data_IF_200896539212
#
_entry.id   IF_200896539212
#
_cell.length_a   1.000
_cell.length_b   1.000
_cell.length_c   1.000
_cell.angle_alpha   90.00
_cell.angle_beta   90.00
_cell.angle_gamma   90.00
#
_symmetry.space_group_name_H-M   'P 1'
#
loop_
_entity.id
_entity.type
_entity.pdbx_description
1 polymer ?
#
# COMPACT_ATOMS: atom_id res chain seq x y z
N UNK A 1 22.25 32.49 20.83
CA UNK A 1 20.90 32.62 20.79
C UNK A 1 20.83 32.23 18.99
N UNK A 2 21.24 33.30 17.80
CA UNK A 2 21.28 32.83 16.43
C UNK A 2 21.63 32.38 15.71
N UNK A 3 23.35 31.79 16.22
CA UNK A 3 23.67 30.33 15.87
C UNK A 3 23.53 29.05 15.86
N UNK A 4 22.54 28.99 17.45
CA UNK A 4 21.91 27.69 17.88
C UNK A 4 20.29 27.41 17.14
N UNK A 5 19.88 28.32 16.94
CA UNK A 5 18.73 28.53 15.93
C UNK A 5 18.82 27.54 14.20
N UNK A 6 20.52 28.71 13.50
CA UNK A 6 20.83 27.78 12.20
C UNK A 6 21.01 26.39 12.59
N UNK A 7 21.81 25.87 13.54
CA UNK A 7 22.33 24.83 13.61
C UNK A 7 20.92 23.66 13.95
N UNK A 8 20.35 23.95 14.87
CA UNK A 8 19.16 23.22 14.81
C UNK A 8 18.10 23.36 14.05
N UNK A 9 17.54 24.22 12.90
CA UNK A 9 17.47 24.24 11.45
C UNK A 9 17.84 23.38 10.38
N UNK A 10 19.54 23.59 10.58
CA UNK A 10 20.10 22.18 9.50
C UNK A 10 19.29 20.72 10.18
N UNK A 11 19.79 20.59 11.19
CA UNK A 11 19.34 19.23 11.50
C UNK A 11 18.26 18.82 11.63
N UNK A 12 17.28 19.66 11.46
CA UNK A 12 15.85 19.34 11.45
C UNK A 12 15.53 19.27 10.32
N UNK A 13 16.25 19.91 8.93
CA UNK A 13 15.92 20.16 7.44
C UNK A 13 16.83 18.67 7.08
N UNK A 14 17.95 18.37 7.54
CA UNK A 14 18.32 16.71 7.22
C UNK A 14 18.02 15.39 7.74
N UNK A 15 16.77 15.81 9.28
CA UNK A 15 16.31 15.10 9.12
C UNK A 15 14.74 14.13 8.79
N UNK A 16 14.09 15.58 8.22
CA UNK A 16 13.12 15.46 7.68
C UNK A 16 13.84 14.93 6.11
N UNK A 17 14.86 15.37 5.60
CA UNK A 17 15.33 15.19 4.17
C UNK A 17 15.27 13.39 3.96
N UNK A 18 15.82 12.79 5.40
CA UNK A 18 16.42 11.23 5.34
C UNK A 18 14.98 10.38 5.77
N UNK A 19 14.17 10.67 6.32
CA UNK A 19 12.88 10.37 6.43
C UNK A 19 11.69 10.62 4.99
N UNK A 20 11.68 11.44 4.47
CA UNK A 20 11.13 11.60 3.25
C UNK A 20 12.09 10.63 2.27
N UNK A 21 13.51 10.83 2.23
CA UNK A 21 13.93 9.59 1.22
C UNK A 21 13.11 7.93 1.72
N UNK A 22 13.78 7.58 2.94
CA UNK A 22 12.98 6.45 3.61
C UNK A 22 11.60 6.17 3.13
N UNK A 23 10.71 7.34 3.17
CA UNK A 23 9.76 7.00 2.85
C UNK A 23 8.97 6.66 1.29
N UNK A 24 10.38 7.39 0.50
CA UNK A 24 9.99 6.98 -1.21
C UNK A 24 10.45 5.57 -1.35
N UNK A 25 11.33 5.02 -0.38
CA UNK A 25 11.75 4.17 -1.35
C UNK A 25 10.77 3.08 -1.04
N UNK A 26 10.33 3.03 0.42
CA UNK A 26 9.32 2.23 0.80
C UNK A 26 7.67 2.09 0.27
N UNK A 27 7.39 2.92 -0.30
CA UNK A 27 6.83 3.47 -1.21
C UNK A 27 7.06 3.17 -2.60
N UNK A 28 8.20 2.74 -3.33
CA UNK A 28 8.25 2.39 -4.62
C UNK A 28 8.49 1.00 -4.46
N UNK A 29 8.73 0.14 -2.68
CA UNK A 29 8.97 -0.95 -3.06
C UNK A 29 7.91 -1.75 -2.74
N UNK A 30 6.77 -0.86 -2.13
CA UNK A 30 5.13 -1.27 -2.26
C UNK A 30 5.24 -1.60 -3.73
N UNK A 31 4.92 -0.57 -4.45
CA UNK A 31 4.31 -0.84 -6.26
C UNK A 31 5.33 -2.06 -6.48
N UNK A 32 6.48 -1.84 -6.35
CA UNK A 32 6.87 -3.33 -7.00
C UNK A 32 6.45 -4.81 -6.74
N UNK A 33 6.61 -4.65 -5.41
CA UNK A 33 5.70 -6.10 -4.81
C UNK A 33 4.20 -6.17 -5.22
N UNK A 34 3.25 -5.42 -5.30
CA UNK A 34 2.35 -5.54 -6.09
C UNK A 34 2.59 -5.51 -7.67
N UNK A 35 3.13 -5.06 -8.29
CA UNK A 35 3.26 -5.65 -9.75
C UNK A 35 3.91 -6.48 -9.81
N UNK A 36 5.26 -7.56 -9.44
CA UNK A 36 5.89 -8.40 -9.42
C UNK A 36 5.09 -9.55 -8.49
N UNK A 37 4.65 -9.88 -7.65
CA UNK A 37 4.33 -10.62 -6.57
C UNK A 37 2.65 -10.70 -6.56
N UNK A 38 1.89 -9.84 -6.26
CA UNK A 38 0.58 -10.17 -5.89
C UNK A 38 -0.22 -10.08 -7.01
N UNK A 39 0.01 -9.20 -8.15
CA UNK A 39 -1.16 -9.02 -9.34
C UNK A 39 -0.67 -10.68 -10.62
N UNK A 40 0.41 -11.18 -10.34
CA UNK A 40 0.50 -12.66 -10.89
C UNK A 40 0.14 -13.28 -10.20
N UNK A 41 0.22 -13.52 -8.71
CA UNK A 41 -0.53 -14.48 -7.87
C UNK A 41 -1.95 -14.50 -8.22
N UNK A 42 -2.90 -13.35 -7.78
CA UNK A 42 -4.14 -13.00 -7.82
C UNK A 42 -4.75 -13.59 -9.53
N UNK A 43 -3.89 -13.49 -10.66
CA UNK A 43 -4.15 -13.74 -11.78
C UNK A 43 -3.94 -15.27 -12.18
N UNK A 44 -2.77 -16.12 -11.38
CA UNK A 44 -3.13 -17.76 -11.60
C UNK A 44 -3.94 -18.29 -10.51
N UNK A 45 -4.66 -17.62 -9.23
CA UNK A 45 -5.29 -17.82 -8.67
C UNK A 45 -6.85 -17.90 -9.21
N UNK A 46 -6.82 -17.13 -10.17
CA UNK A 46 -8.43 -17.20 -10.82
C UNK A 46 -8.48 -17.89 -11.98
N UNK A 47 -7.30 -18.32 -13.00
CA UNK A 47 -6.84 -18.87 -13.38
C UNK A 47 -7.30 -20.50 -13.23
N UNK A 48 -6.60 -20.72 -12.29
CA UNK A 48 -6.99 -22.32 -11.75
C UNK A 48 -7.89 -22.52 -10.86
N UNK A 49 -8.90 -21.25 -10.33
CA UNK A 49 -10.41 -21.31 -10.22
C UNK A 49 -10.98 -21.61 -11.32
N UNK A 50 -10.93 -20.85 -12.29
CA UNK A 50 -11.63 -21.35 -13.63
C UNK A 50 -11.32 -22.90 -14.02
N UNK A 51 -10.32 -23.21 -13.71
CA UNK A 51 -9.90 -24.44 -14.28
C UNK A 51 -10.90 -25.19 -13.55
N UNK A 52 -10.93 -25.27 -11.74
CA UNK A 52 -11.78 -26.30 -11.06
C UNK A 52 -13.59 -25.92 -10.94
N UNK A 53 -13.85 -24.77 -11.83
CA UNK A 53 -15.28 -24.38 -12.42
C UNK A 53 -15.87 -25.13 -13.36
N UNK A 54 -14.71 -25.33 -14.14
CA UNK A 54 -14.76 -25.62 -15.81
C UNK A 54 -15.10 -27.57 -15.55
N UNK A 55 -14.04 -27.75 -14.33
CA UNK A 55 -14.45 -29.61 -14.09
C UNK A 55 -15.48 -29.65 -13.13
N UNK A 56 -16.22 -28.36 -12.50
CA UNK A 56 -17.57 -28.74 -11.39
C UNK A 56 -17.45 -28.96 -10.82
N UNK A 57 -16.01 -28.73 -9.87
CA UNK A 57 -15.37 -28.91 -8.72
C UNK A 57 -15.93 -27.69 -7.67
N UNK A 58 -15.54 -26.47 -8.02
CA UNK A 58 -16.14 -25.12 -7.20
C UNK A 58 -17.80 -24.72 -8.68
N UNK A 59 -18.08 -23.51 -7.64
CA UNK A 59 -19.25 -22.99 -8.22
C UNK A 59 -18.96 -21.53 -8.78
N UNK A 60 -19.43 -21.05 -9.77
CA UNK A 60 -19.69 -20.15 -10.37
C UNK A 60 -19.39 -18.73 -8.97
N UNK A 61 -20.25 -18.78 -8.08
CA UNK A 61 -19.40 -17.89 -7.35
C UNK A 61 -18.65 -17.66 -6.81
N UNK A 62 -17.53 -18.74 -6.41
CA UNK A 62 -15.94 -18.95 -5.89
C UNK A 62 -14.73 -18.29 -7.27
N UNK A 63 -15.99 -18.47 -8.44
CA UNK A 63 -14.95 -17.89 -9.84
C UNK A 63 -15.19 -16.41 -9.32
N UNK A 64 -16.35 -15.95 -9.29
CA UNK A 64 -16.77 -14.43 -9.03
C UNK A 64 -15.73 -13.97 -8.12
N UNK A 65 -16.00 -14.59 -6.96
CA UNK A 65 -14.82 -13.77 -5.85
C UNK A 65 -13.26 -13.62 -6.26
N UNK A 66 -13.28 -14.95 -6.68
CA UNK A 66 -11.70 -14.81 -6.99
C UNK A 66 -11.25 -13.92 -7.93
N UNK A 67 -12.08 -13.57 -8.99
CA UNK A 67 -12.00 -12.22 -10.11
C UNK A 67 -12.33 -10.81 -9.08
N UNK A 68 -12.84 -10.55 -7.86
CA UNK A 68 -13.37 -9.89 -7.32
C UNK A 68 -11.86 -9.13 -6.36
N UNK A 69 -11.02 -10.73 -6.34
CA UNK A 69 -10.10 -10.40 -5.05
C UNK A 69 -9.00 -9.93 -6.05
N UNK A 70 -9.10 -10.19 -7.67
CA UNK A 70 -8.06 -9.52 -8.53
C UNK A 70 -8.24 -8.22 -8.77
N UNK A 71 -9.60 -7.50 -8.73
CA UNK A 71 -9.79 -6.09 -9.64
C UNK A 71 -9.70 -5.67 -7.80
N UNK A 72 -9.39 -6.08 -7.11
CA UNK A 72 -9.56 -5.29 -5.45
C UNK A 72 -7.74 -5.07 -5.71
N UNK A 73 -7.07 -6.26 -5.58
CA UNK A 73 -5.85 -6.36 -6.17
C UNK A 73 -5.15 -5.24 -7.00
N UNK A 74 -5.79 -5.26 -7.76
CA UNK A 74 -5.27 -4.15 -9.13
C UNK A 74 -5.60 -2.48 -8.74
N UNK A 75 -7.14 -2.19 -7.78
CA UNK A 75 -7.01 -0.78 -7.02
C UNK A 75 -5.73 -0.64 -6.26
N UNK A 76 -5.37 -1.85 -5.54
CA UNK A 76 -4.62 -1.45 -4.04
C UNK A 76 -3.11 -1.09 -5.50
N UNK A 77 -3.11 -2.06 -6.09
CA UNK A 77 -1.57 -1.82 -6.83
C UNK A 77 -1.64 0.08 -7.76
N UNK A 78 -2.88 0.44 -8.19
CA UNK A 78 -2.77 1.89 -8.60
C UNK A 78 -2.44 2.31 -7.27
N UNK A 79 -3.02 2.39 -6.13
CA UNK A 79 -2.97 3.11 -4.87
C UNK A 79 -1.45 2.93 -4.05
N UNK A 80 -0.90 2.28 -4.56
CA UNK A 80 0.41 2.10 -4.28
C UNK A 80 1.42 3.07 -5.43
N UNK A 81 1.03 3.01 -6.51
CA UNK A 81 1.72 3.87 -7.72
C UNK A 81 1.89 5.45 -7.12
N UNK A 82 0.17 5.71 -7.08
CA UNK A 82 -0.26 7.38 -6.23
C UNK A 82 0.31 7.23 -5.00
N UNK A 83 0.68 6.36 -3.84
CA UNK A 83 1.25 6.75 -2.99
C UNK A 83 2.88 6.95 -3.08
N UNK A 84 3.56 6.22 -4.20
CA UNK A 84 5.02 6.50 -4.61
C UNK A 84 5.16 8.03 -5.14
N UNK A 85 4.17 8.86 -5.95
CA UNK A 85 4.48 9.87 -6.59
C UNK A 85 4.06 10.80 -5.39
N UNK A 86 2.99 10.45 -4.62
CA UNK A 86 3.04 11.82 -3.39
C UNK A 86 4.10 11.43 -2.84
N UNK A 87 5.14 10.62 -2.55
CA UNK A 87 6.28 10.20 -1.66
C UNK A 87 7.31 11.13 -1.79
N UNK A 88 7.50 10.52 -3.82
CA UNK A 88 8.22 11.49 -4.45
C UNK A 88 8.42 13.54 -4.28
N UNK A 89 7.12 14.01 -4.60
CA UNK A 89 6.49 15.01 -4.69
C UNK A 89 7.16 15.90 -2.93
N UNK A 90 6.52 14.92 -1.82
CA UNK A 90 7.11 15.07 -0.82
C UNK A 90 8.70 15.53 -0.37
N UNK A 91 9.35 14.33 -1.14
CA UNK A 91 10.47 15.01 -0.46
C UNK A 91 11.29 15.96 -1.44
N UNK A 92 10.78 16.25 -2.97
CA UNK A 92 11.22 17.33 -3.72
C UNK A 92 10.54 18.59 -3.15
N UNK A 93 9.77 18.71 -2.50
CA UNK A 93 9.25 19.66 -1.83
C UNK A 93 10.59 20.02 -0.53
N UNK A 94 10.49 19.13 0.55
CA UNK A 94 11.75 19.24 1.35
C UNK A 94 12.68 19.72 0.94
N UNK A 95 13.46 19.16 -0.74
CA UNK A 95 14.49 19.46 -1.42
C UNK A 95 14.34 21.01 -1.72
N UNK A 96 12.91 21.77 -2.48
CA UNK A 96 13.06 22.92 -2.55
C UNK A 96 13.11 23.87 -1.82
N UNK A 97 13.20 23.72 -0.22
CA UNK A 97 13.30 24.21 1.02
C UNK A 97 11.82 24.84 1.44
N UNK A 98 10.88 24.17 1.00
CA UNK A 98 9.58 24.10 1.25
C UNK A 98 9.38 23.34 2.40
N UNK A 99 9.67 23.59 3.59
CA UNK A 99 8.74 22.75 5.10
C UNK A 99 7.16 22.34 4.87
N UNK A 100 7.23 21.66 3.95
CA UNK A 100 5.49 21.18 4.21
C UNK A 100 5.79 19.86 5.36
N UNK A 101 4.25 20.11 5.97
CA UNK A 101 4.17 19.34 7.27
C UNK A 101 4.40 17.61 6.65
N UNK A 102 5.12 17.14 7.38
CA UNK A 102 5.22 15.72 6.84
C UNK A 102 4.00 15.34 7.46
N UNK A 103 2.83 15.05 6.50
CA UNK A 103 1.60 14.87 6.91
C UNK A 103 2.42 13.01 7.23
N UNK A 104 2.17 12.58 8.37
CA UNK A 104 2.64 11.10 8.33
C UNK A 104 1.37 9.91 8.24
N UNK A 105 1.43 9.65 6.78
CA UNK A 105 0.44 9.46 6.28
C UNK A 105 0.12 8.42 7.25
N UNK A 106 -1.25 7.70 8.29
CA UNK A 106 -1.56 6.92 7.99
C UNK A 106 -1.57 5.44 7.69
N UNK A 107 0.16 4.73 7.95
CA UNK A 107 0.34 3.66 7.43
C UNK A 107 -0.04 2.25 8.58
N UNK A 108 0.27 2.79 9.81
CA UNK A 108 -0.84 1.90 10.80
C UNK A 108 -1.85 1.50 11.17
N UNK A 109 -2.88 2.80 10.83
CA UNK A 109 -4.20 2.72 10.78
C UNK A 109 -4.99 1.31 9.89
N UNK A 110 -4.40 1.52 8.86
CA UNK A 110 -5.14 0.20 7.43
C UNK A 110 -4.68 -1.20 7.47
N UNK A 111 -3.35 -1.18 8.18
CA UNK A 111 -3.17 -2.75 8.75
C UNK A 111 -4.07 -3.20 9.76
N UNK A 112 -4.67 -2.51 10.89
CA UNK A 112 -5.48 -2.91 11.81
C UNK A 112 -6.75 -3.14 11.44
N UNK A 113 -7.29 -2.24 10.86
CA UNK A 113 -8.93 -1.50 10.50
C UNK A 113 -9.25 -3.22 9.63
N UNK A 114 -8.46 -3.79 8.53
CA UNK A 114 -9.14 -4.89 7.73
C UNK A 114 -8.31 -6.50 8.00
N UNK A 115 -8.42 -6.47 9.38
CA UNK A 115 -8.64 -8.14 9.72
C UNK A 115 -9.83 -8.76 8.97
N UNK A 116 -9.85 -10.08 8.23
CA UNK A 116 -11.26 -10.86 8.02
C UNK A 116 -11.63 -11.07 9.80
N UNK A 117 -12.38 -10.95 10.06
CA UNK A 117 -13.39 -11.51 11.23
C UNK A 117 -13.29 -12.92 10.49
N UNK A 118 -12.67 -13.88 10.97
CA UNK A 118 -13.52 -15.01 11.21
C UNK A 118 -14.48 -15.12 12.19
N UNK A 119 -15.89 -15.03 11.90
CA UNK A 119 -16.89 -15.77 12.68
C UNK A 119 -17.77 -16.59 11.81
N UNK A 120 -17.60 -17.66 12.11
CA UNK A 120 -19.03 -18.71 11.13
C UNK A 120 -19.93 -18.03 11.98
N UNK A 121 -20.88 -19.06 11.14
CA UNK A 121 -21.92 -19.10 11.19
C UNK A 121 -22.57 -20.03 12.43
N UNK A 122 -23.61 -19.98 13.34
CA UNK A 122 -24.11 -20.82 14.06
C UNK A 122 -25.04 -20.35 15.20
N UNK A 123 -26.08 -20.05 14.59
CA UNK A 123 -27.56 -20.71 14.33
C UNK A 123 -27.89 -20.48 15.99
N UNK A 124 -29.60 -20.81 15.67
CA UNK A 124 -30.91 -20.64 16.36
C UNK A 124 -30.93 -21.03 17.70
N UNK A 125 -30.95 -20.43 18.69
CA UNK A 125 -32.16 -20.22 20.04
C UNK A 125 -32.02 -18.87 20.25
#
# INVERSE_FOLDING_TARGET
>A
QAAERTIARAVEIRSRARAGYSGLVASHDRARYYEKVILPLRQRLVDETQLQYNAMQVSAFQLLQAKREQIEAGVEYVASIHGFWKSKAALDQILAGRMTPFERSSIVNDAMTNAPGTAGAGDHR
#
